data_IF_447755475859
#
_entry.id   IF_447755475859
#
_cell.length_a   1.000
_cell.length_b   1.000
_cell.length_c   1.000
_cell.angle_alpha   90.00
_cell.angle_beta   90.00
_cell.angle_gamma   90.00
#
_symmetry.space_group_name_H-M   'P 1'
#
loop_
_entity.id
_entity.type
_entity.pdbx_description
1 polymer ?
#
# COMPACT_ATOMS: atom_id res chain seq x y z
N UNK A 1 9.81 3.28 -21.10
CA UNK A 1 10.16 2.17 -19.65
C UNK A 1 8.77 2.54 -18.72
N UNK A 2 7.56 2.36 -18.41
CA UNK A 2 7.00 2.36 -17.49
C UNK A 2 7.15 1.87 -15.99
N UNK A 3 7.82 2.30 -14.99
CA UNK A 3 7.78 1.80 -13.68
C UNK A 3 6.67 1.08 -13.47
N UNK A 4 6.97 0.53 -12.68
CA UNK A 4 5.57 0.31 -11.66
C UNK A 4 6.26 -0.15 -10.29
N UNK A 5 5.12 0.38 -9.60
CA UNK A 5 5.41 0.51 -7.40
C UNK A 5 4.08 -0.19 -7.35
N UNK A 6 3.73 -1.51 -7.30
CA UNK A 6 2.75 -1.94 -6.80
C UNK A 6 2.21 -1.96 -5.25
N UNK A 7 0.54 -1.21 -5.45
CA UNK A 7 0.55 -0.68 -3.53
C UNK A 7 -1.72 -1.02 -3.92
N UNK A 8 -2.23 -1.05 -2.58
CA UNK A 8 -0.90 -1.55 -1.66
C UNK A 8 -1.24 -3.05 -1.54
N UNK A 9 -1.26 -3.80 -2.46
CA UNK A 9 -1.19 -5.24 -2.20
C UNK A 9 0.49 -5.16 -2.47
N UNK A 10 0.71 -6.80 -2.56
CA UNK A 10 2.01 -7.51 -2.78
C UNK A 10 3.42 -6.69 -2.29
N UNK A 11 3.17 -6.04 -1.06
CA UNK A 11 4.28 -5.91 -0.42
C UNK A 11 4.94 -6.32 0.67
N UNK A 12 5.10 -7.45 0.80
CA UNK A 12 5.11 -8.59 1.64
C UNK A 12 7.05 -8.03 2.26
N UNK A 13 7.94 -7.50 0.90
CA UNK A 13 8.98 -7.79 0.40
C UNK A 13 9.23 -6.21 1.17
N UNK A 14 8.50 -4.88 1.18
CA UNK A 14 8.52 -3.78 2.11
C UNK A 14 8.07 -4.14 3.57
N UNK A 15 6.62 -4.71 4.17
CA UNK A 15 6.66 -5.25 5.01
C UNK A 15 7.96 -5.86 6.10
N UNK A 16 8.75 -6.73 5.38
CA UNK A 16 9.07 -7.59 6.07
C UNK A 16 10.94 -6.21 5.82
N UNK A 17 10.78 -5.39 5.36
CA UNK A 17 12.22 -4.17 5.69
C UNK A 17 11.61 -3.42 6.52
N UNK A 18 10.55 -3.09 6.39
CA UNK A 18 9.81 -1.41 6.86
C UNK A 18 8.57 -2.04 7.45
N UNK A 19 8.50 -2.81 8.86
CA UNK A 19 7.57 -3.17 9.83
C UNK A 19 6.50 -2.19 9.54
N UNK A 20 6.77 -1.18 10.11
CA UNK A 20 6.06 0.06 10.41
C UNK A 20 4.81 0.85 9.57
N UNK A 21 5.02 0.34 8.34
CA UNK A 21 4.15 0.34 7.12
C UNK A 21 3.29 -0.76 6.86
N UNK A 22 3.37 -1.92 7.44
CA UNK A 22 2.21 -2.54 7.30
C UNK A 22 1.20 -2.79 8.76
N UNK A 23 -0.30 -3.62 7.35
CA UNK A 23 -1.24 -2.90 8.36
C UNK A 23 -1.40 -3.42 9.86
N UNK A 24 -0.73 -4.71 10.30
CA UNK A 24 -1.09 -5.24 11.54
C UNK A 24 0.42 -4.91 12.63
N UNK A 25 1.21 -5.03 11.75
CA UNK A 25 2.73 -4.42 12.72
C UNK A 25 3.34 -5.63 12.70
N UNK A 26 2.90 -6.72 11.72
CA UNK A 26 3.77 -7.55 12.16
C UNK A 26 4.99 -7.65 11.11
N UNK A 27 6.13 -8.80 11.50
CA UNK A 27 6.76 -8.46 10.50
C UNK A 27 7.62 -10.06 9.82
N UNK A 28 6.76 -10.19 8.64
CA UNK A 28 7.38 -11.18 7.70
C UNK A 28 8.71 -11.28 7.40
N UNK A 29 9.39 -12.87 6.97
CA UNK A 29 10.24 -12.93 6.17
C UNK A 29 9.84 -12.63 4.83
N UNK A 30 10.59 -12.21 4.04
CA UNK A 30 10.50 -12.16 2.12
C UNK A 30 9.87 -13.37 1.94
N UNK A 31 8.84 -13.36 0.85
CA UNK A 31 8.25 -14.64 0.70
C UNK A 31 9.04 -14.93 -0.42
N UNK A 32 9.44 -16.71 -0.45
CA UNK A 32 10.05 -17.50 -1.67
C UNK A 32 8.85 -18.50 -2.17
N UNK A 33 7.39 -17.71 -2.11
CA UNK A 33 6.40 -18.67 -2.67
C UNK A 33 5.84 -17.56 -3.38
N UNK A 34 5.35 -18.17 -4.64
CA UNK A 34 4.46 -17.76 -5.76
C UNK A 34 3.10 -17.52 -4.87
N UNK A 35 1.92 -17.11 -5.46
CA UNK A 35 0.86 -16.52 -5.11
C UNK A 35 0.38 -15.19 -4.67
N UNK A 36 -1.26 -15.37 -3.95
CA UNK A 36 -1.67 -14.11 -3.18
C UNK A 36 -0.95 -14.06 -1.87
N UNK A 37 -0.14 -12.45 -1.24
CA UNK A 37 0.18 -12.61 0.06
C UNK A 37 -0.90 -11.86 0.60
N UNK A 38 -0.88 -11.83 1.65
CA UNK A 38 -1.86 -10.80 2.60
C UNK A 38 -1.65 -9.52 3.13
N UNK A 39 -0.52 -9.21 2.69
CA UNK A 39 0.37 -7.30 3.20
C UNK A 39 -0.01 -6.67 2.78
N UNK A 40 -0.86 -6.16 3.50
CA UNK A 40 -1.09 -4.79 2.62
C UNK A 40 -0.47 -3.51 3.36
N UNK A 41 -0.03 -2.31 2.71
CA UNK A 41 0.29 -0.97 3.40
C UNK A 41 -0.86 -0.21 4.21
N UNK A 42 -0.37 0.03 5.16
CA UNK A 42 -1.19 1.18 6.27
C UNK A 42 -1.70 2.09 5.35
N UNK A 43 -2.80 2.80 5.96
CA UNK A 43 -3.73 4.05 5.59
C UNK A 43 -3.10 5.14 6.34
N UNK A 44 -2.22 5.25 7.12
CA UNK A 44 -2.00 6.25 8.10
C UNK A 44 -1.00 7.58 6.96
N UNK A 45 -0.47 8.82 7.97
CA UNK A 45 0.27 9.76 6.94
C UNK A 45 1.38 9.31 6.59
N UNK A 46 2.30 8.39 7.83
CA UNK A 46 3.42 8.40 8.27
C UNK A 46 3.95 6.90 6.52
N UNK A 47 2.62 6.28 6.49
CA UNK A 47 3.16 5.37 5.54
C UNK A 47 3.34 6.02 4.01
N UNK A 48 2.22 6.64 4.09
CA UNK A 48 2.01 7.90 2.77
C UNK A 48 2.87 8.91 2.46
N UNK A 49 3.44 8.78 3.13
CA UNK A 49 5.20 9.68 3.35
C UNK A 49 6.26 8.91 2.80
N UNK A 50 5.94 7.47 3.34
CA UNK A 50 7.49 6.53 2.74
C UNK A 50 6.98 6.42 1.08
N UNK A 51 5.42 6.08 0.42
CA UNK A 51 5.43 5.90 -0.47
C UNK A 51 5.72 6.69 -1.37
N UNK A 52 5.14 8.32 -1.21
CA UNK A 52 5.45 9.50 -2.28
C UNK A 52 6.99 10.10 -1.69
N UNK A 53 7.70 9.65 -1.02
CA UNK A 53 9.43 9.47 -1.26
C UNK A 53 10.01 8.51 -2.20
N UNK A 54 9.06 7.36 -2.43
CA UNK A 54 9.84 5.96 -3.28
C UNK A 54 9.21 6.66 -4.38
N UNK A 55 8.33 7.13 -4.37
CA UNK A 55 7.77 7.70 -6.11
C UNK A 55 8.75 8.82 -6.51
N UNK A 56 8.76 9.97 -5.91
CA UNK A 56 9.81 10.78 -5.52
C UNK A 56 11.09 10.10 -6.26
N UNK A 57 11.70 9.58 -5.73
CA UNK A 57 12.96 9.02 -6.29
C UNK A 57 12.77 8.19 -7.94
N UNK A 58 11.41 7.24 -8.12
CA UNK A 58 11.34 6.64 -8.91
C UNK A 58 11.10 7.62 -10.40
N UNK A 59 10.50 8.86 -9.90
CA UNK A 59 9.82 9.70 -10.79
C UNK A 59 11.16 10.42 -11.29
N UNK A 60 11.84 10.63 -10.87
CA UNK A 60 13.11 11.38 -11.00
C UNK A 60 14.41 10.56 -11.89
N UNK A 61 14.34 9.50 -11.87
CA UNK A 61 15.06 8.10 -12.29
C UNK A 61 14.20 7.69 -14.14
N UNK A 62 13.12 7.85 -13.89
CA UNK A 62 12.56 7.65 -14.92
C UNK A 62 11.85 8.85 -16.01
N UNK A 63 11.86 9.05 -17.08
CA UNK A 63 11.17 9.90 -18.04
C UNK A 63 9.86 10.02 -18.43
N UNK A 64 9.35 8.90 -18.10
CA UNK A 64 7.61 8.21 -18.13
C UNK A 64 7.45 9.70 -17.56
N UNK A 65 5.88 9.62 -18.54
CA UNK A 65 4.32 10.65 -18.30
C UNK A 65 3.90 9.55 -17.21
N UNK A 66 4.28 8.57 -17.19
CA UNK A 66 2.83 7.36 -16.73
C UNK A 66 3.88 6.60 -15.59
N UNK A 67 3.37 6.11 -14.14
CA UNK A 67 4.06 5.23 -13.48
C UNK A 67 2.82 4.56 -12.52
N UNK A 68 3.27 3.02 -12.75
CA UNK A 68 1.92 1.96 -12.70
C UNK A 68 1.97 2.03 -11.13
N UNK A 69 0.68 2.31 -10.33
CA UNK A 69 0.83 1.65 -9.07
C UNK A 69 0.54 0.16 -9.09
N UNK A 70 0.66 -0.86 -9.37
CA UNK A 70 -0.25 -1.79 -9.23
C UNK A 70 -2.06 -2.18 -8.84
N UNK A 71 -2.56 -2.33 -7.73
CA UNK A 71 -3.64 -2.39 -6.89
C UNK A 71 -4.51 -4.05 -7.25
N UNK A 72 -3.63 -4.68 -8.17
CA UNK A 72 -4.31 -6.13 -8.05
C UNK A 72 -4.05 -6.59 -6.86
N UNK A 73 -4.98 -7.76 -6.40
CA UNK A 73 -4.87 -9.06 -5.00
C UNK A 73 -4.69 -8.76 -3.97
N UNK A 74 -5.03 -7.17 -3.94
CA UNK A 74 -5.34 -6.59 -2.47
C UNK A 74 -6.42 -7.51 -1.55
N UNK A 75 -6.02 -8.69 -0.99
CA UNK A 75 -6.83 -9.29 -0.17
C UNK A 75 -6.97 -8.19 1.32
N UNK A 76 -8.55 -8.34 1.37
CA UNK A 76 -8.79 -6.83 2.45
C UNK A 76 -8.73 -7.32 4.06
N UNK A 77 -8.13 -8.69 4.48
CA UNK A 77 -8.75 -9.19 5.56
C UNK A 77 -7.07 -8.88 7.04
N UNK A 78 -6.23 -8.12 6.16
CA UNK A 78 -5.34 -6.92 7.24
C UNK A 78 -6.16 -5.70 7.32
N UNK A 79 -6.72 -5.28 6.55
CA UNK A 79 -7.77 -3.87 7.00
C UNK A 79 -8.35 -4.28 7.68
N UNK A 80 -9.37 -4.93 7.12
CA UNK A 80 -10.46 -5.42 8.67
C UNK A 80 -10.14 -5.99 9.86
N UNK A 81 -9.10 -6.41 10.11
CA UNK A 81 -8.54 -6.65 11.38
C UNK A 81 -7.65 -5.67 11.66
N UNK A 82 -7.25 -4.31 11.40
CA UNK A 82 -6.47 -3.51 11.89
C UNK A 82 -7.38 -2.33 12.49
N UNK A 83 -7.28 -2.54 13.59
CA UNK A 83 -8.06 -1.35 14.81
C UNK A 83 -7.62 0.47 13.89
N UNK A 84 -6.29 0.29 13.28
CA UNK A 84 -5.74 1.94 13.32
C UNK A 84 -6.57 1.98 11.39
N UNK A 85 -6.75 1.03 10.64
CA UNK A 85 -7.63 1.14 9.34
C UNK A 85 -8.56 1.28 9.62
N UNK A 86 -9.47 0.52 10.20
CA UNK A 86 -10.92 0.58 10.96
C UNK A 86 -10.91 2.25 11.32
N UNK A 87 -10.02 2.69 12.66
CA UNK A 87 -10.18 4.19 12.68
C UNK A 87 -10.74 5.20 11.33
N UNK A 88 -9.40 4.76 10.77
CA UNK A 88 -9.34 5.64 9.41
C UNK A 88 -9.86 6.62 8.52
N UNK A 89 -10.59 4.76 8.56
CA UNK A 89 -11.96 4.69 7.61
C UNK A 89 -13.12 5.14 8.43
N UNK A 90 -13.57 5.24 9.35
CA UNK A 90 -14.32 6.00 10.46
C UNK A 90 -14.38 7.68 10.32
N UNK A 91 -13.32 8.06 10.33
CA UNK A 91 -12.87 9.23 10.17
C UNK A 91 -12.88 9.98 8.50
N UNK A 92 -12.78 9.13 7.83
CA UNK A 92 -13.24 8.91 6.22
C UNK A 92 -14.14 9.29 5.70
N UNK A 93 -14.83 8.56 6.66
CA UNK A 93 -16.44 8.64 6.08
C UNK A 93 -16.67 7.32 4.83
N UNK A 94 -15.42 6.57 4.83
CA UNK A 94 -15.59 5.16 4.27
C UNK A 94 -16.26 3.98 4.60
N UNK A 95 -17.05 3.41 3.84
CA UNK A 95 -17.81 2.69 3.93
C UNK A 95 -17.54 1.73 4.16
N UNK A 96 -16.47 0.71 3.59
CA UNK A 96 -15.78 -0.69 3.66
C UNK A 96 -14.30 -0.30 2.46
N UNK A 97 -13.45 -1.28 2.84
CA UNK A 97 -12.06 -2.14 2.14
C UNK A 97 -11.78 -1.69 1.09
N UNK A 98 -12.55 -1.76 0.11
CA UNK A 98 -12.65 -1.83 -1.28
C UNK A 98 -13.07 -0.45 -1.41
N UNK A 99 -14.15 0.72 -0.85
CA UNK A 99 -13.77 2.23 -1.19
C UNK A 99 -12.58 2.75 -0.42
N UNK A 100 -12.14 1.96 0.68
CA UNK A 100 -10.88 2.49 0.65
C UNK A 100 -9.74 2.23 -0.26
N UNK A 101 -9.10 1.24 -0.73
CA UNK A 101 -8.84 0.83 -2.12
C UNK A 101 -8.98 2.06 -3.01
N UNK A 102 -10.10 2.25 -3.22
CA UNK A 102 -10.23 3.50 -4.38
C UNK A 102 -9.90 5.01 -3.56
N UNK A 103 -9.92 5.19 -2.53
CA UNK A 103 -9.43 6.62 -1.82
C UNK A 103 -7.98 6.44 -1.76
N UNK A 104 -6.98 5.34 -1.27
CA UNK A 104 -6.31 5.00 -1.36
C UNK A 104 -5.33 5.38 -2.97
N UNK A 105 -5.72 4.88 -3.80
CA UNK A 105 -5.30 5.15 -5.35
C UNK A 105 -5.76 6.53 -5.81
N UNK A 106 -6.78 7.40 -5.40
CA UNK A 106 -7.02 8.35 -5.26
C UNK A 106 -5.84 9.46 -4.74
N UNK A 107 -5.85 9.18 -3.54
CA UNK A 107 -5.03 9.92 -2.92
C UNK A 107 -3.52 10.11 -3.57
N UNK A 108 -3.02 9.31 -4.05
CA UNK A 108 -1.95 9.15 -4.90
C UNK A 108 -1.81 10.05 -6.32
N UNK A 109 -2.61 10.04 -6.50
CA UNK A 109 -3.09 11.30 -8.00
C UNK A 109 -2.76 12.20 -8.23
N UNK A 110 -2.94 12.49 -6.35
CA UNK A 110 -2.42 14.34 -6.56
C UNK A 110 -1.26 14.60 -5.95
#
# INVERSE_FOLDING_TARGET
MVPEFDMPGHVQAIVAAYPQYGSLGDTPPVSNQWGVHQYLFNVDEDTFGFIEGVLDEILALFPSTYIHIGGDEAVKDQWQQSPIVQARMRELGIADETALQSWFVKRLET
#
